data_IF_982903773522
#
_entry.id   IF_982903773522
#
_cell.length_a   1.000
_cell.length_b   1.000
_cell.length_c   1.000
_cell.angle_alpha   90.00
_cell.angle_beta   90.00
_cell.angle_gamma   90.00
#
_symmetry.space_group_name_H-M   'P 1'
#
loop_
_entity.id
_entity.type
_entity.pdbx_description
1 polymer ?
#
# COMPACT_ATOMS: atom_id res chain seq x y z
N UNK A 1 -3.74 -14.72 8.12
CA UNK A 1 -2.79 -14.26 6.97
C UNK A 1 -1.81 -15.04 7.17
N UNK A 2 -1.04 -16.37 6.95
CA UNK A 2 -0.56 -17.24 7.29
C UNK A 2 1.29 -16.08 6.95
N UNK A 3 1.20 -15.49 6.10
CA UNK A 3 2.68 -14.85 6.29
C UNK A 3 2.68 -13.69 7.25
N UNK A 4 1.67 -13.01 8.01
CA UNK A 4 2.01 -12.39 9.30
C UNK A 4 2.31 -13.41 10.35
N UNK A 5 1.29 -14.88 10.50
CA UNK A 5 1.60 -15.25 11.40
C UNK A 5 3.20 -15.83 11.66
N UNK A 6 3.26 -16.25 10.30
CA UNK A 6 5.45 -16.63 10.22
C UNK A 6 5.90 -15.59 10.51
N UNK A 7 5.75 -14.54 10.04
CA UNK A 7 6.91 -13.32 9.87
C UNK A 7 6.86 -11.92 10.51
N UNK A 8 5.86 -11.42 11.24
CA UNK A 8 5.64 -10.42 11.84
C UNK A 8 6.64 -9.53 12.35
N UNK A 9 7.76 -10.93 12.74
CA UNK A 9 8.79 -10.19 13.51
C UNK A 9 10.10 -9.59 12.87
N UNK A 10 9.88 -9.88 11.34
CA UNK A 10 10.94 -9.90 10.61
C UNK A 10 11.03 -9.59 9.08
N UNK A 11 9.40 -9.45 8.74
CA UNK A 11 9.30 -9.04 7.41
C UNK A 11 10.09 -7.61 6.67
N UNK A 12 10.83 -7.01 6.27
CA UNK A 12 11.18 -6.14 5.61
C UNK A 12 10.62 -6.35 4.27
N UNK A 13 9.95 -6.77 3.50
CA UNK A 13 9.49 -6.30 2.18
C UNK A 13 9.06 -7.56 1.76
N UNK A 14 7.52 -6.97 1.47
CA UNK A 14 6.69 -7.97 0.64
C UNK A 14 6.36 -7.20 -1.03
N UNK A 15 6.34 -8.14 -1.96
CA UNK A 15 6.17 -7.72 -2.91
C UNK A 15 5.47 -9.10 -4.03
N UNK A 16 5.04 -8.71 -4.88
CA UNK A 16 4.45 -9.25 -5.93
C UNK A 16 5.02 -8.61 -7.22
N UNK A 17 6.02 -9.02 -7.88
CA UNK A 17 6.73 -9.08 -9.30
C UNK A 17 6.09 -9.00 -10.37
N UNK A 18 5.32 -10.22 -10.20
CA UNK A 18 4.76 -10.95 -11.71
C UNK A 18 3.82 -10.27 -11.99
N UNK A 19 3.12 -10.34 -13.20
CA UNK A 19 1.51 -9.47 -13.44
C UNK A 19 1.14 -10.29 -14.28
N UNK A 20 0.64 -11.96 -13.70
CA UNK A 20 -0.13 -12.96 -14.66
C UNK A 20 -2.00 -12.31 -15.00
N UNK A 21 -2.10 -12.71 -15.83
CA UNK A 21 -3.65 -12.44 -16.28
C UNK A 21 -4.55 -13.45 -15.32
N UNK A 22 -5.29 -12.82 -14.57
CA UNK A 22 -6.14 -13.53 -13.74
C UNK A 22 -7.27 -12.61 -13.31
N UNK A 23 -8.20 -13.29 -13.11
CA UNK A 23 -9.59 -12.46 -12.23
C UNK A 23 -9.27 -11.75 -11.49
N UNK A 24 -9.43 -10.35 -11.55
CA UNK A 24 -9.30 -9.39 -10.07
C UNK A 24 -10.56 -9.16 -9.85
N UNK A 25 -10.84 -9.54 -8.37
CA UNK A 25 -12.22 -8.82 -7.80
C UNK A 25 -12.65 -7.45 -7.47
N UNK A 26 -13.79 -7.11 -8.06
CA UNK A 26 -13.90 -5.98 -7.86
C UNK A 26 -14.69 -5.32 -6.60
N UNK A 27 -15.57 -6.27 -5.99
CA UNK A 27 -16.18 -5.99 -4.62
C UNK A 27 -14.89 -5.98 -3.80
N UNK A 28 -15.03 -4.72 -2.66
CA UNK A 28 -14.14 -4.59 -1.86
C UNK A 28 -13.96 -5.66 -0.79
N UNK A 29 -15.04 -6.28 -0.37
CA UNK A 29 -15.04 -7.38 0.61
C UNK A 29 -14.14 -8.92 -0.01
N UNK A 30 -13.68 -8.51 -1.22
CA UNK A 30 -13.50 -9.92 -2.11
C UNK A 30 -11.87 -9.87 -2.60
N UNK A 31 -11.33 -7.99 -2.46
CA UNK A 31 -10.52 -7.56 -2.33
C UNK A 31 -9.40 -7.57 -1.76
N UNK A 32 -7.61 -7.61 -2.08
CA UNK A 32 -6.86 -7.60 -0.76
C UNK A 32 -6.53 -6.25 -0.06
N UNK A 33 -7.58 -5.60 -0.65
CA UNK A 33 -7.29 -4.85 0.75
C UNK A 33 -7.04 -4.70 2.38
N UNK A 34 -8.05 -5.38 2.81
CA UNK A 34 -8.16 -5.36 4.19
C UNK A 34 -6.95 -6.16 4.60
N UNK A 35 -6.75 -7.63 3.55
CA UNK A 35 -5.39 -8.15 4.35
C UNK A 35 -4.12 -7.22 3.92
N UNK A 36 -3.70 -6.58 3.21
CA UNK A 36 -2.59 -5.58 3.16
C UNK A 36 -3.05 -4.21 4.20
N UNK A 37 -3.53 -3.99 4.54
CA UNK A 37 -3.47 -3.08 5.45
C UNK A 37 -3.67 -4.07 7.33
N UNK A 38 -4.05 -5.23 7.20
CA UNK A 38 -3.30 -6.38 8.07
C UNK A 38 -2.31 -6.08 8.02
N UNK A 39 -1.47 -7.01 6.78
CA UNK A 39 -0.14 -6.67 6.94
C UNK A 39 0.87 -5.97 7.18
N UNK A 40 0.64 -4.65 6.89
CA UNK A 40 1.32 -3.37 7.61
C UNK A 40 1.07 -2.86 8.65
N UNK A 41 -0.06 -3.58 9.70
CA UNK A 41 0.03 -3.26 10.85
C UNK A 41 0.12 -3.92 11.89
N UNK A 42 0.64 -5.36 11.61
CA UNK A 42 1.05 -6.41 12.13
C UNK A 42 2.69 -7.01 11.74
N UNK A 43 3.24 -6.14 10.45
CA UNK A 43 5.13 -6.40 10.36
C UNK A 43 4.90 -4.92 10.39
N UNK A 44 5.72 -4.55 11.72
CA UNK A 44 6.21 -3.23 11.92
C UNK A 44 7.49 -2.78 11.06
N UNK A 45 8.37 -3.59 11.05
CA UNK A 45 9.99 -3.76 10.10
C UNK A 45 9.24 -3.56 8.49
N UNK A 46 8.12 -3.59 8.02
CA UNK A 46 7.51 -3.64 6.72
C UNK A 46 8.26 -2.39 6.05
N UNK A 47 9.21 -2.08 5.22
CA UNK A 47 9.68 -0.98 4.58
C UNK A 47 9.85 -0.90 3.35
N UNK A 48 9.15 -1.67 2.34
CA UNK A 48 9.24 -1.98 0.89
C UNK A 48 8.37 -2.81 0.65
N UNK A 49 7.40 -1.95 0.19
CA UNK A 49 5.65 -2.95 -0.87
C UNK A 49 5.07 -2.76 -1.72
N UNK A 50 5.41 -3.62 -2.49
CA UNK A 50 5.02 -3.82 -3.76
C UNK A 50 3.94 -4.61 -4.49
N UNK A 51 2.51 -3.91 -4.50
CA UNK A 51 1.52 -4.34 -4.72
C UNK A 51 0.98 -4.45 -6.16
N UNK A 52 0.97 -5.59 -7.13
CA UNK A 52 0.09 -5.59 -8.55
C UNK A 52 -1.59 -5.83 -8.21
N UNK A 53 -1.89 -6.29 -7.56
CA UNK A 53 -3.62 -6.31 -6.80
C UNK A 53 -4.27 -5.18 -7.18
N UNK A 54 -5.88 -5.54 -7.41
CA UNK A 54 -7.14 -4.38 -7.53
C UNK A 54 -6.81 -3.84 -6.11
N UNK A 55 -6.31 -2.96 -5.83
CA UNK A 55 -6.88 -2.04 -4.23
C UNK A 55 -7.83 -0.59 -4.86
N UNK A 56 -8.36 -0.08 -3.80
CA UNK A 56 -8.64 1.57 -3.89
C UNK A 56 -7.79 2.54 -3.41
N UNK A 57 -7.64 3.44 -4.15
CA UNK A 57 -7.28 4.85 -3.58
C UNK A 57 -6.84 5.00 -2.57
N UNK A 58 -8.07 4.92 -1.76
CA UNK A 58 -8.49 5.29 0.07
C UNK A 58 -7.55 4.17 0.76
N UNK A 59 -7.15 2.77 0.24
CA UNK A 59 -6.00 1.72 0.77
C UNK A 59 -4.94 2.25 0.71
N UNK A 60 -4.56 2.93 -0.42
CA UNK A 60 -3.19 3.14 -0.38
C UNK A 60 -2.68 4.28 0.27
N UNK A 61 -3.94 5.82 0.73
CA UNK A 61 -3.58 6.30 1.58
C UNK A 61 -3.60 5.84 3.29
N UNK A 62 -4.13 4.35 3.28
CA UNK A 62 -4.32 4.07 4.56
C UNK A 62 -2.88 2.97 4.80
N UNK A 63 -2.44 2.69 3.74
CA UNK A 63 -1.65 1.85 3.82
C UNK A 63 0.11 2.88 3.94
N UNK A 64 0.17 3.88 3.85
CA UNK A 64 1.12 4.57 3.80
C UNK A 64 0.93 5.71 4.89
N UNK A 65 -0.05 5.48 5.53
CA UNK A 65 -0.39 6.64 6.52
C UNK A 65 0.13 5.67 7.73
N UNK A 66 -0.38 4.29 7.73
CA UNK A 66 -0.38 3.30 8.70
C UNK A 66 0.97 2.38 8.91
N UNK A 67 1.92 2.22 8.19
CA UNK A 67 3.14 1.67 7.87
C UNK A 67 4.34 2.65 8.28
N UNK A 68 4.75 2.42 9.38
CA UNK A 68 5.38 4.00 9.68
C UNK A 68 7.03 4.08 8.90
N UNK A 69 7.24 2.47 8.86
CA UNK A 69 8.91 2.10 8.27
C UNK A 69 8.89 2.17 6.95
N UNK A 70 7.68 2.65 6.07
CA UNK A 70 7.60 2.09 4.94
C UNK A 70 8.39 3.35 3.88
N UNK A 71 9.51 3.04 3.45
CA UNK A 71 9.99 3.90 2.40
C UNK A 71 9.73 3.58 0.62
N UNK A 72 9.22 2.74 0.61
CA UNK A 72 9.37 2.08 -0.42
C UNK A 72 7.63 1.22 -1.12
N UNK A 73 7.01 2.37 -1.78
CA UNK A 73 5.69 1.60 -2.22
C UNK A 73 5.55 1.51 -3.53
N UNK A 74 5.25 0.54 -4.13
CA UNK A 74 5.22 0.35 -5.73
C UNK A 74 3.56 0.29 -6.24
N UNK A 75 2.87 0.52 -6.88
CA UNK A 75 1.26 0.09 -6.78
C UNK A 75 1.27 0.28 -8.47
N UNK A 76 0.85 -0.97 -8.71
CA UNK A 76 0.11 -0.65 -10.13
C UNK A 76 -1.45 0.21 -10.49
N UNK A 77 -0.72 1.13 -11.21
CA UNK A 77 -1.63 2.55 -11.65
C UNK A 77 -2.94 1.65 -12.21
N UNK A 78 -2.90 0.66 -13.06
CA UNK A 78 -4.43 0.43 -14.11
C UNK A 78 -4.87 -0.52 -12.59
N UNK A 79 -4.47 -1.20 -11.42
CA UNK A 79 -5.08 -2.05 -10.66
C UNK A 79 -5.79 -1.13 -9.37
N UNK A 80 -5.32 0.29 -9.91
CA UNK A 80 -5.99 1.43 -8.76
C UNK A 80 -7.79 1.28 -9.19
N UNK A 81 -8.31 1.65 -8.17
CA UNK A 81 -9.91 2.12 -8.04
C UNK A 81 -9.67 3.03 -7.46
N UNK A 82 -10.42 4.34 -7.89
CA UNK A 82 -10.87 5.65 -7.83
C UNK A 82 -11.61 5.33 -6.34
N UNK A 83 -12.32 5.30 -5.55
CA UNK A 83 -13.35 4.69 -4.36
C UNK A 83 -12.35 5.22 -3.11
N UNK A 84 -13.35 5.53 -1.86
CA UNK A 84 -13.20 5.80 -0.38
C UNK A 84 -13.88 4.45 -0.17
N UNK A 85 -13.92 3.01 -0.13
CA UNK A 85 -14.91 1.98 -0.25
C UNK A 85 -14.82 1.13 1.77
N UNK A 86 -13.65 2.42 2.14
CA UNK A 86 -14.02 1.49 3.48
C UNK A 86 -14.89 2.10 4.61
N UNK A 87 -15.06 1.12 5.05
CA UNK A 87 -16.05 1.68 6.59
C UNK A 87 -15.47 2.81 7.79
N UNK A 88 -16.27 3.41 7.91
CA UNK A 88 -15.17 4.45 8.87
C UNK A 88 -15.67 3.43 10.04
N UNK A 89 -14.11 3.67 10.56
CA UNK A 89 -14.01 2.75 11.64
C UNK A 89 -14.00 3.64 13.28
N UNK A 90 -14.32 2.60 14.50
CA UNK A 90 -14.70 3.91 15.82
C UNK A 90 -13.05 4.52 16.07
N UNK A 91 -11.89 3.41 15.74
CA UNK A 91 -10.63 4.50 16.26
C UNK A 91 -10.48 5.88 14.85
N UNK A 92 -11.24 6.58 14.12
CA UNK A 92 -10.98 7.42 12.79
C UNK A 92 -11.55 8.55 13.87
N UNK A 93 -10.98 9.79 13.89
CA UNK A 93 -11.40 10.77 14.42
C UNK A 93 -12.35 11.24 12.55
N UNK A 94 -13.62 11.60 12.93
CA UNK A 94 -14.08 12.53 12.10
C UNK A 94 -13.35 13.14 10.59
N UNK A 95 -12.12 14.03 11.32
CA UNK A 95 -11.42 14.56 10.51
C UNK A 95 -10.39 13.56 9.48
N UNK A 96 -9.92 12.59 10.20
CA UNK A 96 -9.26 11.89 9.44
C UNK A 96 -9.88 11.19 8.60
N UNK A 97 -11.63 10.76 8.51
CA UNK A 97 -12.45 9.67 7.99
C UNK A 97 -12.40 11.00 6.51
N UNK A 98 -12.94 12.57 6.96
CA UNK A 98 -12.75 13.45 5.60
C UNK A 98 -11.66 13.35 4.98
N UNK A 99 -10.93 13.52 5.55
CA UNK A 99 -9.23 13.81 4.72
C UNK A 99 -9.25 12.85 3.53
N UNK A 100 -9.32 11.47 4.41
CA UNK A 100 -9.48 10.18 3.85
C UNK A 100 -10.42 9.79 2.22
N UNK A 101 -11.25 10.03 2.96
CA UNK A 101 -12.49 10.21 1.37
C UNK A 101 -12.11 11.45 0.59
N UNK A 102 -11.59 12.52 0.98
CA UNK A 102 -11.38 13.74 -0.21
C UNK A 102 -9.85 13.45 -0.86
N UNK A 103 -9.08 12.81 -0.03
CA UNK A 103 -7.85 12.59 -0.94
C UNK A 103 -7.75 11.32 -2.04
N UNK A 104 -8.78 10.06 -1.48
CA UNK A 104 -9.20 9.27 -2.12
C UNK A 104 -9.35 9.65 -4.15
N UNK A 105 -10.54 10.42 -4.16
CA UNK A 105 -11.59 10.71 -5.31
C UNK A 105 -10.72 10.90 -6.15
N UNK A 106 -9.11 11.67 -5.89
CA UNK A 106 -8.22 11.77 -7.75
C UNK A 106 -7.37 11.33 -7.20
N UNK A 107 -6.32 10.75 -9.01
CA UNK A 107 -5.16 9.94 -8.79
C UNK A 107 -3.96 11.43 -8.07
N UNK A 108 -4.09 12.73 -8.37
CA UNK A 108 -3.61 13.64 -8.28
C UNK A 108 -3.44 13.83 -6.88
N UNK A 109 -4.46 13.78 -5.69
CA UNK A 109 -4.80 14.03 -4.30
C UNK A 109 -4.25 12.93 -3.74
N UNK A 110 -4.43 11.68 -3.81
CA UNK A 110 -3.52 10.52 -3.29
C UNK A 110 -2.45 11.05 -3.91
N UNK A 111 -1.74 10.78 -5.01
CA UNK A 111 -0.47 10.59 -5.25
C UNK A 111 0.37 11.94 -4.37
N UNK A 112 -0.12 12.86 -4.38
CA UNK A 112 -0.21 14.04 -3.64
C UNK A 112 0.55 13.91 -1.86
N UNK A 113 -0.47 13.35 -1.59
CA UNK A 113 -0.51 13.00 -0.07
C UNK A 113 0.44 11.63 0.27
N UNK A 114 0.54 10.76 -0.74
CA UNK A 114 1.76 9.65 -0.97
C UNK A 114 2.83 10.60 -0.62
N UNK A 115 3.31 11.14 -1.58
CA UNK A 115 4.34 11.86 -1.63
C UNK A 115 4.68 12.69 -0.11
N UNK A 116 4.31 13.48 0.27
CA UNK A 116 3.70 14.01 1.70
C UNK A 116 4.29 13.19 2.60
N UNK A 117 4.16 11.99 2.66
CA UNK A 117 3.75 10.78 3.84
C UNK A 117 5.14 9.99 3.85
N UNK A 118 5.55 9.78 2.69
CA UNK A 118 6.66 9.42 2.22
C UNK A 118 8.03 10.14 2.23
N UNK A 119 7.95 11.43 2.44
CA UNK A 119 9.20 12.31 2.14
C UNK A 119 9.60 12.46 0.43
N UNK A 120 9.35 11.74 -0.49
CA UNK A 120 9.33 11.69 -1.84
C UNK A 120 8.61 12.11 -3.04
N UNK A 121 8.79 12.54 -3.89
CA UNK A 121 7.77 12.01 -5.06
C UNK A 121 7.49 10.89 -5.45
N UNK A 122 6.11 10.70 -5.20
CA UNK A 122 5.58 9.41 -5.59
C UNK A 122 4.46 9.20 -6.34
N UNK A 123 4.29 8.13 -7.53
CA UNK A 123 3.06 8.24 -8.39
C UNK A 123 3.05 6.68 -8.55
N UNK A 124 1.53 6.29 -8.81
CA UNK A 124 1.42 5.37 -9.41
C UNK A 124 2.00 4.42 -10.43
N UNK A 125 2.77 2.80 -11.01
CA UNK A 125 3.04 2.97 -11.96
C UNK A 125 2.69 2.49 -13.08
N UNK A 126 2.63 2.75 -14.06
CA UNK A 126 2.45 2.23 -14.97
C UNK A 126 2.78 0.73 -15.45
N UNK A 127 2.13 -0.44 -16.27
CA UNK A 127 2.52 -1.80 -16.26
C UNK A 127 3.97 -2.14 -16.92
N UNK A 128 4.20 -1.28 -17.68
CA UNK A 128 5.78 -0.70 -18.21
C UNK A 128 7.08 -0.81 -16.82
N UNK A 129 6.42 0.34 -16.60
CA UNK A 129 7.58 0.55 -15.19
C UNK A 129 7.25 -0.43 -13.62
N UNK A 130 6.00 -1.07 -13.56
CA UNK A 130 6.11 -1.92 -12.69
C UNK A 130 7.08 -3.77 -12.76
N UNK A 131 6.80 -3.44 -14.16
CA UNK A 131 7.58 -5.14 -14.39
C UNK A 131 9.15 -4.68 -14.30
N UNK A 132 9.78 -3.28 -14.76
CA UNK A 132 10.73 -3.10 -14.52
C UNK A 132 11.75 -2.39 -13.17
N UNK A 133 10.90 -2.78 -11.90
CA UNK A 133 10.93 -2.63 -11.11
C UNK A 133 12.61 -3.39 -10.44
N UNK A 134 13.59 -3.14 -10.05
CA UNK A 134 14.36 -3.61 -9.06
C UNK A 134 13.95 -3.37 -7.72
N UNK A 135 13.82 -4.60 -6.78
CA UNK A 135 13.55 -4.47 -5.41
C UNK A 135 15.50 -4.69 -4.99
N UNK A 136 16.11 -3.72 -4.25
CA UNK A 136 17.48 -3.65 -3.39
C UNK A 136 17.13 -4.88 -1.97
N UNK A 137 17.32 -6.21 -2.23
CA UNK A 137 16.88 -6.74 -1.16
C UNK A 137 18.19 -7.29 -0.66
N UNK A 138 18.96 -6.57 -0.49
CA UNK A 138 20.38 -6.34 0.28
C UNK A 138 20.83 -5.37 1.23
N UNK A 139 20.18 -4.23 1.12
CA UNK A 139 20.42 -3.03 1.92
C UNK A 139 19.68 -3.04 2.54
N UNK A 140 20.97 -3.27 3.78
CA UNK A 140 20.24 -3.10 5.45
C UNK A 140 19.90 -2.06 5.77
N UNK A 141 18.11 -1.32 6.41
CA UNK A 141 17.87 0.05 6.57
C UNK A 141 18.19 -0.35 8.37
N UNK A 142 18.32 -1.04 9.09
CA UNK A 142 18.63 -1.37 10.03
C UNK A 142 20.73 -1.66 10.14
N UNK A 143 21.18 -1.04 10.67
CA UNK A 143 22.37 -0.67 10.51
C UNK A 143 22.20 -0.80 12.85
N UNK A 144 22.98 -1.49 13.18
CA UNK A 144 23.13 -0.83 14.56
C UNK A 144 23.07 0.55 15.16
N UNK A 145 21.26 0.22 15.75
CA UNK A 145 21.44 1.05 17.86
C UNK A 145 20.28 1.36 17.83
#
# INVERSE_FOLDING_TARGET
MEIVDLYKGDLEIFAYKQLPRFYMPRSFHDRVDSSLLLLVRQCPYINTLMIREKISTSTVLLLTYTAKNLQYLFVRKNALILKADWPCSPDWTPEFYTWLCKNSRSYEAMEREVSQMLGCRWQALTDKQFKIVQLELNKPLYMYS
#
